data_IF_466166705050
#
_entry.id   IF_466166705050
#
_cell.length_a   1.000
_cell.length_b   1.000
_cell.length_c   1.000
_cell.angle_alpha   90.00
_cell.angle_beta   90.00
_cell.angle_gamma   90.00
#
_symmetry.space_group_name_H-M   'P 1'
#
loop_
_entity.id
_entity.type
_entity.pdbx_description
1 polymer ?
#
# COMPACT_ATOMS: atom_id res chain seq x y z
N UNK A 1 -0.91 -4.58 12.81
CA UNK A 1 -2.37 -5.30 12.86
C UNK A 1 -2.26 -6.22 11.68
N UNK A 2 -2.94 -7.15 11.40
CA UNK A 2 -3.37 -7.79 9.71
C UNK A 2 -4.38 -7.30 9.37
N UNK A 3 -4.86 -6.58 8.06
CA UNK A 3 -6.19 -6.49 7.72
C UNK A 3 -6.55 -6.95 6.35
N UNK A 4 -7.60 -7.80 6.14
CA UNK A 4 -8.14 -7.86 5.00
C UNK A 4 -8.65 -7.23 3.93
N UNK A 5 -9.60 -6.55 5.17
CA UNK A 5 -10.32 -5.81 4.14
C UNK A 5 -10.11 -3.85 4.80
N UNK A 6 -9.64 -3.53 4.49
CA UNK A 6 -8.79 -2.26 4.62
C UNK A 6 -9.92 -1.23 4.14
N UNK A 7 -11.36 -1.01 3.30
CA UNK A 7 -12.34 -0.02 3.43
C UNK A 7 -12.96 -0.25 4.69
N UNK A 8 -13.21 -1.57 5.36
CA UNK A 8 -13.70 -1.51 6.46
C UNK A 8 -12.78 -0.74 7.88
N UNK A 9 -11.69 -0.69 7.80
CA UNK A 9 -11.03 0.17 8.66
C UNK A 9 -11.64 1.89 9.06
N UNK A 10 -12.19 1.73 9.99
CA UNK A 10 -12.24 3.20 10.71
C UNK A 10 -11.27 4.70 10.04
N UNK A 11 -12.21 5.88 10.02
CA UNK A 11 -10.62 6.90 9.52
C UNK A 11 -10.38 7.33 10.50
N UNK A 12 -10.27 6.79 11.65
CA UNK A 12 -9.81 7.14 12.27
C UNK A 12 -8.73 6.34 12.21
N UNK A 13 -8.41 4.85 12.79
CA UNK A 13 -7.77 4.19 12.49
C UNK A 13 -6.48 4.18 10.95
N UNK A 14 -7.35 4.74 9.85
CA UNK A 14 -6.76 5.17 8.56
C UNK A 14 -6.16 6.25 8.95
N UNK A 15 -5.97 7.27 9.18
CA UNK A 15 -5.62 8.62 9.58
C UNK A 15 -4.03 8.57 10.79
N UNK A 16 -4.09 7.66 11.25
CA UNK A 16 -3.28 7.31 12.25
C UNK A 16 -1.95 6.09 12.16
N UNK A 17 -2.41 5.70 10.89
CA UNK A 17 -1.28 4.63 10.15
C UNK A 17 -0.22 5.30 9.88
N UNK A 18 1.09 5.05 10.23
CA UNK A 18 2.50 5.38 10.13
C UNK A 18 3.15 4.19 9.01
N UNK A 19 2.52 3.27 8.92
CA UNK A 19 3.38 2.12 7.81
C UNK A 19 2.46 1.09 7.73
N UNK A 20 2.45 1.32 6.12
CA UNK A 20 1.51 -0.29 5.88
C UNK A 20 2.69 -1.67 5.00
N UNK A 21 2.39 -2.60 5.58
CA UNK A 21 3.13 -3.62 4.43
C UNK A 21 2.06 -4.45 3.89
N UNK A 22 2.28 -4.49 2.42
CA UNK A 22 1.22 -4.80 1.53
C UNK A 22 2.13 -5.79 0.64
N UNK A 23 1.29 -7.21 1.17
CA UNK A 23 2.04 -8.43 0.03
C UNK A 23 1.84 -8.22 -0.92
N UNK A 24 2.32 -8.76 -1.91
CA UNK A 24 1.78 -9.17 -3.34
C UNK A 24 0.30 -9.94 -3.44
N UNK A 25 -0.24 -9.50 -4.38
CA UNK A 25 -1.59 -10.57 -4.92
C UNK A 25 -3.09 -9.23 -4.80
N UNK A 26 -2.47 -8.48 -4.23
CA UNK A 26 -3.54 -6.60 -4.28
C UNK A 26 -3.89 -6.49 -5.46
N UNK A 27 -4.79 -6.44 -6.51
CA UNK A 27 -4.96 -6.00 -7.90
C UNK A 27 -4.92 -4.12 -7.55
N UNK A 28 -5.03 -3.83 -8.90
CA UNK A 28 -4.26 -2.09 -8.68
C UNK A 28 -5.53 -1.08 -8.03
N UNK A 29 -7.03 -1.39 -8.35
CA UNK A 29 -7.46 -1.02 -7.50
C UNK A 29 -7.77 -1.18 -5.69
N UNK A 30 -7.33 -2.33 -5.37
CA UNK A 30 -6.88 -2.04 -4.30
C UNK A 30 -5.86 -1.52 -3.36
N UNK A 31 -4.79 -1.32 -4.42
CA UNK A 31 -3.96 -0.11 -4.01
C UNK A 31 -4.26 0.82 -3.83
N UNK A 32 -4.67 1.32 -5.01
CA UNK A 32 -5.65 2.64 -5.76
C UNK A 32 -6.40 3.31 -3.67
N UNK A 33 -6.97 2.16 -3.80
CA UNK A 33 -7.83 2.45 -2.22
C UNK A 33 -7.14 2.72 -1.03
N UNK A 34 -6.17 1.55 -0.75
CA UNK A 34 -5.24 1.46 0.56
C UNK A 34 -4.33 3.08 -0.08
N UNK A 35 -3.80 3.39 -0.69
CA UNK A 35 -2.76 4.31 -0.81
C UNK A 35 -3.14 5.50 -1.51
N UNK A 36 -4.48 6.10 -1.46
CA UNK A 36 -5.53 6.98 -1.89
C UNK A 36 -5.10 8.56 -1.42
N UNK A 37 -5.10 8.73 0.06
CA UNK A 37 -4.26 9.68 0.31
C UNK A 37 -2.78 9.89 0.78
N UNK A 38 -1.61 9.14 0.34
CA UNK A 38 -0.54 8.84 0.55
C UNK A 38 0.37 9.74 -0.65
N UNK A 39 0.97 10.24 -0.78
CA UNK A 39 1.68 11.19 -1.19
C UNK A 39 2.96 10.13 -2.17
N UNK A 40 2.33 9.52 -2.96
CA UNK A 40 3.38 8.86 -3.43
C UNK A 40 4.61 9.31 -4.28
N UNK A 41 6.49 8.83 -4.22
CA UNK A 41 6.75 8.92 -4.92
C UNK A 41 6.84 9.26 -6.59
N UNK A 42 5.82 8.20 -6.72
CA UNK A 42 5.28 7.65 -8.46
C UNK A 42 4.00 7.65 -8.41
N UNK A 43 3.25 7.31 -9.90
CA UNK A 43 1.86 7.16 -10.08
C UNK A 43 2.06 5.55 -9.55
N UNK A 44 0.27 5.73 -9.38
CA UNK A 44 -0.64 4.21 -8.86
C UNK A 44 0.03 3.29 -9.91
N UNK A 45 0.35 3.78 -11.38
CA UNK A 45 0.34 2.75 -12.41
C UNK A 45 1.74 2.21 -12.24
N UNK A 46 3.02 3.44 -12.40
CA UNK A 46 4.28 2.75 -11.91
C UNK A 46 4.40 1.58 -10.88
N UNK A 47 4.26 1.94 -9.38
CA UNK A 47 3.31 1.52 -8.23
C UNK A 47 3.28 -0.18 -8.57
N UNK A 48 2.04 0.11 -9.43
CA UNK A 48 1.56 -1.68 -9.77
C UNK A 48 2.69 -2.53 -10.23
N UNK A 49 2.76 -1.55 -11.80
CA UNK A 49 3.50 -2.30 -12.52
C UNK A 49 4.91 -3.01 -11.81
N UNK A 50 5.74 -2.18 -11.18
CA UNK A 50 6.71 -2.77 -10.09
C UNK A 50 6.33 -4.18 -9.26
N UNK A 51 4.98 -3.42 -8.63
CA UNK A 51 4.48 -4.58 -7.48
C UNK A 51 3.96 -6.14 -8.08
N UNK A 52 3.88 -5.96 -9.22
CA UNK A 52 3.35 -7.14 -10.01
C UNK A 52 4.65 -7.99 -10.34
N UNK A 53 5.63 -7.55 -10.15
CA UNK A 53 7.28 -8.43 -10.03
C UNK A 53 7.61 -8.58 -9.20
N UNK A 54 7.03 -8.87 -8.08
CA UNK A 54 6.96 -9.12 -6.70
C UNK A 54 6.73 -11.04 -6.62
N UNK A 55 7.73 -11.66 -6.08
CA UNK A 55 7.76 -13.26 -6.27
C UNK A 55 6.27 -13.35 -5.02
N UNK A 56 6.08 -14.75 -4.60
CA UNK A 56 5.58 -15.62 -3.92
C UNK A 56 6.28 -14.36 -2.30
N UNK A 57 5.39 -14.04 -1.07
CA UNK A 57 5.21 -13.22 -0.32
C UNK A 57 6.60 -12.17 -0.17
N UNK A 58 6.39 -11.45 -1.39
CA UNK A 58 6.89 -10.17 -2.00
C UNK A 58 6.27 -9.12 -1.20
N UNK A 59 6.34 -8.01 -0.54
CA UNK A 59 5.79 -6.76 -0.38
C UNK A 59 6.68 -5.74 -0.50
N UNK A 60 5.32 -4.82 -0.49
CA UNK A 60 5.56 -2.79 -0.75
C UNK A 60 5.80 -2.64 0.64
N UNK A 61 6.60 -1.82 1.22
CA UNK A 61 6.96 -1.26 2.50
C UNK A 61 6.36 0.34 2.23
N UNK A 62 5.23 0.83 2.59
CA UNK A 62 4.70 2.11 2.57
C UNK A 62 4.96 2.96 3.80
N UNK A 63 5.79 4.15 4.03
CA UNK A 63 5.77 5.17 4.85
C UNK A 63 4.39 5.99 4.93
N UNK A 64 3.48 6.08 5.65
CA UNK A 64 2.63 6.87 4.84
C UNK A 64 2.61 8.68 5.73
N UNK A 65 3.73 8.77 6.49
CA UNK A 65 4.41 10.35 6.77
C UNK A 65 4.96 10.87 5.84
N UNK A 66 6.16 10.43 5.26
CA UNK A 66 6.77 10.59 4.46
C UNK A 66 6.39 10.09 2.85
N UNK A 67 5.53 9.27 2.60
CA UNK A 67 4.95 9.06 1.25
C UNK A 67 6.19 7.69 0.71
N UNK A 68 7.23 7.38 1.00
CA UNK A 68 8.30 6.63 0.30
C UNK A 68 7.99 5.40 0.45
N UNK A 69 8.07 4.79 -0.46
CA UNK A 69 7.57 3.21 -0.71
C UNK A 69 8.96 2.40 -1.28
N UNK A 70 9.58 1.32 -0.73
CA UNK A 70 10.19 -0.10 -0.43
C UNK A 70 9.77 -1.11 -0.65
N UNK A 71 10.16 -2.03 -2.15
CA UNK A 71 9.82 -2.97 -2.61
C UNK A 71 10.64 -4.22 -1.91
N UNK A 72 10.30 -5.12 -1.25
CA UNK A 72 10.91 -6.36 -0.26
C UNK A 72 10.53 -7.96 -0.73
#
# INVERSE_FOLDING_TARGET
MAVQYFKALSTNIKSNLSTLFIFSGFSRQQLNVMLYQVNLPMSINELYTQYQQLGEHGKIIVDLNKGSVKFD
#
